data_IF_994279263605
#
_entry.id   IF_994279263605
#
_cell.length_a   1.000
_cell.length_b   1.000
_cell.length_c   1.000
_cell.angle_alpha   90.00
_cell.angle_beta   90.00
_cell.angle_gamma   90.00
#
_symmetry.space_group_name_H-M   'P 1'
#
loop_
_entity.id
_entity.type
_entity.pdbx_description
1 polymer ?
#
# COMPACT_ATOMS: atom_id res chain seq x y z
N UNK A 1 32.17 3.90 35.92
CA UNK A 1 30.45 3.49 35.75
C UNK A 1 29.92 4.71 34.32
N UNK A 2 30.48 4.10 33.16
CA UNK A 2 30.19 4.89 32.05
C UNK A 2 28.30 5.74 32.50
N UNK A 3 28.02 6.74 32.69
CA UNK A 3 26.89 7.16 33.18
C UNK A 3 26.06 7.17 32.05
N UNK A 4 24.74 6.67 32.24
CA UNK A 4 23.58 5.54 31.83
C UNK A 4 22.88 6.58 31.00
N UNK A 5 23.20 8.07 30.92
CA UNK A 5 23.05 9.16 29.83
C UNK A 5 24.13 9.05 28.52
N UNK A 6 24.82 8.61 28.74
CA UNK A 6 25.55 8.14 27.38
C UNK A 6 25.16 7.66 26.37
N UNK A 7 24.78 6.23 26.70
CA UNK A 7 24.27 5.28 26.41
C UNK A 7 22.95 5.11 25.79
N UNK A 8 22.23 5.99 26.07
CA UNK A 8 20.78 6.79 25.69
C UNK A 8 21.18 7.89 24.41
N UNK A 9 22.27 8.47 24.42
CA UNK A 9 22.64 9.11 23.69
C UNK A 9 22.94 8.53 22.55
N UNK A 10 24.03 7.40 22.75
CA UNK A 10 24.21 6.58 21.34
C UNK A 10 23.28 6.01 20.70
N UNK A 11 22.19 5.38 21.47
CA UNK A 11 21.24 4.16 21.00
C UNK A 11 20.50 5.67 20.36
N UNK A 12 20.06 6.60 20.33
CA UNK A 12 19.49 7.63 19.81
C UNK A 12 19.81 8.25 18.61
N UNK A 13 21.47 8.07 18.62
CA UNK A 13 21.85 8.38 17.02
C UNK A 13 22.35 7.37 16.17
N UNK A 14 21.88 5.96 17.15
CA UNK A 14 21.72 5.14 16.11
C UNK A 14 20.49 4.98 15.63
N UNK A 15 19.45 4.91 16.48
CA UNK A 15 17.89 5.29 16.01
C UNK A 15 17.67 6.04 14.63
N UNK A 16 18.19 7.24 14.40
CA UNK A 16 18.46 8.44 13.52
C UNK A 16 19.04 8.07 12.68
N UNK A 17 20.27 6.98 12.56
CA UNK A 17 20.64 6.68 11.33
C UNK A 17 20.10 5.79 10.49
N UNK A 18 19.39 4.65 11.43
CA UNK A 18 18.78 3.66 11.18
C UNK A 18 17.09 4.18 10.70
N UNK A 19 16.44 4.79 11.14
CA UNK A 19 15.26 6.39 10.45
C UNK A 19 16.09 6.66 8.93
N UNK A 20 17.24 7.44 8.50
CA UNK A 20 17.16 8.15 7.44
C UNK A 20 17.73 7.01 6.59
N UNK A 21 18.03 6.03 6.95
CA UNK A 21 18.59 4.46 5.98
C UNK A 21 17.55 4.38 5.56
N UNK A 22 16.64 3.79 6.60
CA UNK A 22 15.35 3.52 5.81
C UNK A 22 14.43 4.29 4.97
N UNK A 23 14.00 5.59 5.66
CA UNK A 23 13.75 6.45 4.78
C UNK A 23 14.31 6.65 2.97
N UNK A 24 15.64 6.82 2.88
CA UNK A 24 16.38 6.71 1.94
C UNK A 24 15.83 5.38 0.77
N UNK A 25 15.85 4.02 1.57
CA UNK A 25 15.52 3.07 0.81
C UNK A 25 14.08 3.16 0.25
N UNK A 26 13.37 3.74 1.35
CA UNK A 26 11.79 4.02 0.60
C UNK A 26 11.52 5.13 -0.76
N UNK A 27 12.51 5.68 -0.15
CA UNK A 27 12.28 7.14 -1.52
C UNK A 27 13.19 6.58 -3.19
N UNK A 28 14.20 5.84 -2.68
CA UNK A 28 14.62 5.00 -3.90
C UNK A 28 13.65 3.60 -4.21
N UNK A 29 13.27 3.26 -3.50
CA UNK A 29 12.25 2.27 -4.06
C UNK A 29 10.89 2.64 -5.27
N UNK A 30 10.24 3.80 -4.48
CA UNK A 30 9.06 4.35 -5.10
C UNK A 30 9.62 5.13 -5.94
N UNK A 31 11.00 5.72 -6.06
CA UNK A 31 11.73 6.41 -7.89
C UNK A 31 11.97 5.38 -8.58
N UNK A 32 12.22 4.17 -8.22
CA UNK A 32 12.68 3.17 -9.03
C UNK A 32 11.62 2.79 -9.93
N UNK A 33 10.25 2.50 -9.41
CA UNK A 33 9.54 1.93 -10.28
C UNK A 33 8.65 3.40 -10.60
N UNK A 34 8.83 4.69 -10.77
CA UNK A 34 8.50 5.78 -11.39
C UNK A 34 9.18 5.84 -12.64
N UNK A 35 10.63 5.98 -12.85
CA UNK A 35 11.32 5.81 -13.47
C UNK A 35 11.09 4.21 -14.64
N UNK A 36 10.71 3.43 -14.35
CA UNK A 36 10.23 1.95 -14.85
C UNK A 36 9.31 2.65 -15.34
N UNK A 37 7.89 3.27 -14.93
CA UNK A 37 6.36 3.74 -15.28
C UNK A 37 7.01 4.72 -16.41
N UNK A 38 8.20 4.75 -16.79
CA UNK A 38 8.68 6.09 -17.40
C UNK A 38 8.24 7.41 -17.28
N UNK A 39 8.13 7.63 -16.29
CA UNK A 39 8.25 8.80 -15.10
C UNK A 39 9.37 10.48 -15.68
N UNK A 40 10.44 9.43 -15.55
CA UNK A 40 11.37 10.48 -16.08
C UNK A 40 11.82 10.86 -17.28
N UNK A 41 11.39 10.35 -18.07
CA UNK A 41 10.79 10.81 -19.81
C UNK A 41 10.00 11.32 -19.81
N UNK A 42 9.19 12.15 -18.71
CA UNK A 42 8.31 12.99 -18.92
C UNK A 42 8.58 14.47 -18.33
N UNK A 43 8.73 15.44 -19.50
CA UNK A 43 9.04 17.24 -19.11
C UNK A 43 8.23 17.48 -18.29
N UNK A 44 8.38 17.68 -16.65
CA UNK A 44 7.19 18.28 -15.96
C UNK A 44 8.21 18.89 -14.52
N UNK A 45 7.23 20.13 -13.93
CA UNK A 45 8.15 20.23 -13.04
C UNK A 45 7.58 19.31 -11.75
N UNK A 46 8.46 19.99 -10.27
CA UNK A 46 8.65 19.39 -9.20
C UNK A 46 7.12 19.32 -8.57
N UNK A 47 6.26 20.42 -8.63
CA UNK A 47 4.78 21.29 -8.47
C UNK A 47 4.20 20.01 -9.00
N UNK A 48 4.13 20.13 -10.61
CA UNK A 48 3.24 19.27 -10.91
C UNK A 48 3.38 17.83 -11.00
N UNK A 49 4.62 17.39 -10.63
CA UNK A 49 4.57 15.81 -10.40
C UNK A 49 4.06 15.37 -9.38
N UNK A 50 4.45 16.72 -8.09
CA UNK A 50 3.69 16.31 -6.72
C UNK A 50 2.41 15.89 -6.59
N UNK A 51 1.69 17.09 -7.58
CA UNK A 51 0.21 17.57 -7.78
C UNK A 51 -0.24 15.70 -8.45
N UNK A 52 0.00 15.33 -9.34
CA UNK A 52 -0.36 14.33 -10.16
C UNK A 52 -0.39 13.15 -8.87
N UNK A 53 0.85 12.49 -8.18
CA UNK A 53 1.34 12.04 -7.25
C UNK A 53 -0.10 12.06 -5.82
N UNK A 54 -0.32 13.42 -5.60
CA UNK A 54 -1.69 13.40 -4.61
C UNK A 54 -3.19 12.59 -5.41
N UNK A 55 -2.93 12.99 -6.11
CA UNK A 55 -4.13 12.42 -7.82
C UNK A 55 -4.57 10.87 -7.45
N UNK A 56 -3.10 10.53 -7.72
CA UNK A 56 -3.07 9.19 -7.08
C UNK A 56 -3.63 8.57 -6.24
N UNK A 57 -3.19 9.17 -5.03
CA UNK A 57 -3.03 8.66 -4.10
C UNK A 57 -4.80 8.92 -3.47
N UNK A 58 -5.86 10.38 -4.14
CA UNK A 58 -7.01 10.30 -4.05
C UNK A 58 -7.35 9.43 -4.68
N UNK A 59 -7.46 8.57 -5.90
CA UNK A 59 -8.06 7.55 -6.99
C UNK A 59 -7.81 6.28 -6.12
N UNK A 60 -6.49 5.50 -4.96
CA UNK A 60 -6.54 4.48 -3.98
C UNK A 60 -7.22 4.95 -2.69
N UNK A 61 -7.16 5.98 -2.12
CA UNK A 61 -7.95 6.23 -1.02
C UNK A 61 -9.79 6.38 -1.38
N UNK A 62 -9.94 6.88 -2.23
CA UNK A 62 -10.99 7.10 -2.81
C UNK A 62 -11.87 6.03 -3.33
N UNK A 63 -11.46 4.28 -3.17
CA UNK A 63 -11.99 3.47 -3.92
C UNK A 63 -13.78 3.01 -3.50
N UNK A 64 -14.15 3.63 -4.58
CA UNK A 64 -15.45 3.01 -5.17
C UNK A 64 -15.29 3.68 -6.57
N UNK A 65 -14.53 3.12 -7.59
CA UNK A 65 -15.17 2.42 -8.85
C UNK A 65 -15.58 3.75 -10.16
N UNK A 66 -14.82 4.91 -10.48
CA UNK A 66 -15.21 5.03 -11.97
C UNK A 66 -15.14 4.12 -12.96
N UNK A 67 -15.98 3.04 -12.54
CA UNK A 67 -16.07 1.81 -13.74
C UNK A 67 -17.04 3.15 -14.94
N UNK A 68 -14.99 2.77 -15.70
CA UNK A 68 -15.64 3.60 -17.09
C UNK A 68 -16.50 2.92 -17.50
N UNK A 69 -17.79 3.01 -17.78
CA UNK A 69 -19.02 2.94 -18.58
C UNK A 69 -18.69 2.44 -19.97
N UNK A 70 -18.23 1.39 -20.22
CA UNK A 70 -17.96 0.43 -21.84
C UNK A 70 -19.79 0.71 -21.80
N UNK A 71 -20.60 1.65 -22.24
CA UNK A 71 -22.19 2.16 -22.68
C UNK A 71 -22.13 0.85 -23.97
N UNK A 72 -23.18 -0.42 -23.37
CA UNK A 72 -23.60 -0.93 -24.67
C UNK A 72 -25.08 -1.50 -24.12
N UNK A 73 -25.95 -0.86 -24.99
CA UNK A 73 -27.46 -0.94 -24.44
C UNK A 73 -27.84 -2.68 -25.13
N UNK A 74 -28.16 -3.02 -24.00
CA UNK A 74 -28.92 -4.18 -24.27
C UNK A 74 -29.60 -4.58 -23.08
N UNK A 75 -30.93 -4.41 -23.01
CA UNK A 75 -31.74 -5.14 -21.97
C UNK A 75 -32.00 -6.47 -21.86
N UNK A 76 -32.18 -7.18 -20.86
CA UNK A 76 -32.57 -8.24 -20.54
C UNK A 76 -32.35 -8.66 -18.82
N UNK A 77 -33.29 -8.31 -17.98
CA UNK A 77 -34.17 -8.70 -17.07
C UNK A 77 -33.02 -9.81 -16.00
N UNK A 78 -33.26 -9.35 -14.96
CA UNK A 78 -33.69 -9.99 -13.58
C UNK A 78 -32.86 -11.16 -12.67
N UNK A 79 -32.33 -11.38 -12.45
CA UNK A 79 -31.59 -12.36 -11.07
C UNK A 79 -30.75 -12.05 -9.63
N UNK A 80 -32.35 -11.61 -9.21
CA UNK A 80 -32.28 -11.80 -7.57
C UNK A 80 -31.06 -13.13 -7.45
N UNK A 81 -30.11 -12.72 -6.21
CA UNK A 81 -29.00 -13.85 -5.86
C UNK A 81 -28.11 -13.51 -4.81
N UNK A 82 -28.37 -13.02 -3.92
CA UNK A 82 -27.61 -13.58 -2.61
C UNK A 82 -25.96 -13.10 -2.19
N UNK A 83 -25.71 -12.56 -1.01
CA UNK A 83 -24.71 -12.15 -0.48
C UNK A 83 -24.27 -13.89 0.25
N UNK A 84 -23.10 -14.45 -0.56
CA UNK A 84 -22.52 -15.35 -0.06
C UNK A 84 -21.26 -15.22 0.88
N UNK A 85 -21.79 -15.14 2.56
CA UNK A 85 -20.64 -15.44 3.47
C UNK A 85 -20.35 -16.77 3.25
N UNK A 86 -19.65 -17.38 3.20
CA UNK A 86 -18.64 -18.55 3.65
C UNK A 86 -18.28 -18.73 4.68
N UNK A 87 -18.70 -19.11 6.03
CA UNK A 87 -18.51 -19.30 6.75
C UNK A 87 -17.13 -20.75 7.14
N UNK A 88 -16.56 -20.62 7.97
CA UNK A 88 -15.83 -21.98 8.58
C UNK A 88 -16.56 -22.93 8.75
N UNK A 89 -15.57 -24.37 8.08
CA UNK A 89 -15.99 -25.93 8.88
C UNK A 89 -14.80 -26.89 8.43
N UNK A 90 -13.95 -26.77 8.85
CA UNK A 90 -12.93 -28.30 9.69
C UNK A 90 -13.58 -29.67 9.14
N UNK A 91 -12.16 -30.15 9.30
CA UNK A 91 -12.56 -31.54 9.12
C UNK A 91 -11.08 -32.11 10.17
N UNK A 92 -10.54 -33.22 10.81
CA UNK A 92 -11.22 -34.04 12.08
C UNK A 92 -10.59 -35.16 11.98
N UNK A 93 -10.48 -35.38 13.48
CA UNK A 93 -10.47 -36.76 14.23
C UNK A 93 -8.51 -36.66 14.39
N UNK A 94 -8.69 -37.52 15.91
CA UNK A 94 -8.72 -38.30 17.12
C UNK A 94 -8.01 -39.11 17.75
N UNK A 95 -8.24 -39.35 19.06
CA UNK A 95 -7.63 -40.28 19.70
C UNK A 95 -6.71 -39.59 20.76
N UNK A 96 -7.02 -39.50 22.25
CA UNK A 96 -7.79 -39.96 23.24
C UNK A 96 -6.23 -41.03 23.76
N UNK A 97 -5.72 -41.36 25.12
CA UNK A 97 -6.27 -41.03 26.40
C UNK A 97 -5.31 -41.14 27.51
N UNK A 98 -5.95 -41.19 28.55
CA UNK A 98 -5.80 -41.18 30.15
C UNK A 98 -4.50 -40.64 30.65
#
# INVERSE_FOLDING_TARGET
>A
MKKPSSKIREEIARLQDQLRAAETREAERIGRVALRAGIGEIEMDETDLQTAFEEITGRFRGGKTASTDKKNGGDVRTGSGASASNASGTDASGSSEA
#
